data_IF_152556167202
#
_entry.id   IF_152556167202
#
_cell.length_a   1.000
_cell.length_b   1.000
_cell.length_c   1.000
_cell.angle_alpha   90.00
_cell.angle_beta   90.00
_cell.angle_gamma   90.00
#
_symmetry.space_group_name_H-M   'P 1'
#
loop_
_entity.id
_entity.type
_entity.pdbx_description
1 polymer ?
#
# COMPACT_ATOMS: atom_id res chain seq x y z
N UNK A 1 -13.91 -29.69 23.87
CA UNK A 1 -14.22 -28.04 24.08
C UNK A 1 -15.73 -28.08 24.47
N UNK A 2 -15.54 -27.28 25.16
CA UNK A 2 -17.28 -27.04 26.32
C UNK A 2 -18.70 -26.69 25.42
N UNK A 3 -19.67 -27.22 25.70
CA UNK A 3 -20.71 -26.17 25.09
C UNK A 3 -21.36 -25.47 25.01
N UNK A 4 -20.39 -24.58 26.49
CA UNK A 4 -21.39 -23.05 27.02
C UNK A 4 -19.93 -22.09 25.82
N UNK A 5 -18.63 -23.01 25.47
CA UNK A 5 -17.92 -22.22 24.46
C UNK A 5 -18.58 -22.09 22.85
N UNK A 6 -19.28 -23.21 22.69
CA UNK A 6 -19.63 -23.10 21.48
C UNK A 6 -20.97 -22.42 21.29
N UNK A 7 -21.97 -21.94 22.09
CA UNK A 7 -23.01 -21.60 22.52
C UNK A 7 -22.45 -20.10 22.67
N UNK A 8 -21.31 -19.70 22.82
CA UNK A 8 -21.01 -18.20 23.29
C UNK A 8 -20.65 -17.90 21.47
N UNK A 9 -19.81 -18.66 20.92
CA UNK A 9 -19.26 -18.12 19.42
C UNK A 9 -20.55 -18.33 18.45
N UNK A 10 -21.50 -19.16 18.90
CA UNK A 10 -22.89 -18.89 17.94
C UNK A 10 -23.85 -17.53 18.18
N UNK A 11 -23.55 -17.38 19.34
CA UNK A 11 -24.80 -16.09 20.09
C UNK A 11 -23.94 -14.98 19.59
N UNK A 12 -22.28 -14.94 19.59
CA UNK A 12 -21.34 -13.51 19.00
C UNK A 12 -21.50 -14.15 17.45
N UNK A 13 -21.56 -14.70 16.81
CA UNK A 13 -21.74 -14.85 14.99
C UNK A 13 -23.12 -14.41 14.99
N UNK A 14 -24.09 -14.88 15.49
CA UNK A 14 -25.43 -14.17 15.12
C UNK A 14 -25.77 -13.13 15.91
N UNK A 15 -25.01 -11.96 16.19
CA UNK A 15 -25.34 -10.81 17.21
C UNK A 15 -26.23 -10.66 17.90
N UNK A 16 -26.86 -11.76 18.79
CA UNK A 16 -28.21 -12.09 19.33
C UNK A 16 -27.81 -11.73 20.79
N UNK A 17 -26.71 -11.39 21.09
CA UNK A 17 -26.55 -11.10 22.58
C UNK A 17 -26.81 -9.45 23.07
N UNK A 18 -27.55 -9.50 23.08
CA UNK A 18 -29.25 -8.16 23.56
C UNK A 18 -28.22 -7.97 24.44
N UNK A 19 -27.26 -8.13 25.72
CA UNK A 19 -26.76 -7.55 26.74
C UNK A 19 -25.73 -6.41 26.79
N UNK A 20 -25.03 -7.02 25.44
CA UNK A 20 -23.74 -6.30 24.94
C UNK A 20 -24.20 -5.10 23.72
N UNK A 21 -24.66 -4.25 24.23
CA UNK A 21 -24.80 -3.00 23.65
C UNK A 21 -23.98 -2.49 22.44
N UNK A 22 -24.58 -2.39 21.00
CA UNK A 22 -23.39 -2.16 19.85
C UNK A 22 -21.97 -1.62 19.42
N UNK A 23 -21.61 -2.27 19.76
CA UNK A 23 -19.63 -2.04 20.45
C UNK A 23 -19.93 -1.30 18.92
N UNK A 24 -19.60 0.32 18.85
CA UNK A 24 -19.15 1.22 17.66
C UNK A 24 -17.95 0.51 17.49
N UNK A 25 -17.09 -0.02 16.39
CA UNK A 25 -16.03 -0.69 16.23
C UNK A 25 -16.26 0.17 14.55
N UNK A 26 -14.62 0.64 14.48
CA UNK A 26 -14.41 1.52 13.34
C UNK A 26 -13.85 0.31 12.47
N UNK A 27 -14.09 -0.47 11.31
CA UNK A 27 -13.14 -0.91 10.73
C UNK A 27 -11.98 -0.39 10.36
N UNK A 28 -11.03 -1.15 10.79
CA UNK A 28 -9.51 -1.01 10.58
C UNK A 28 -9.23 -0.87 9.47
N UNK A 29 -8.47 -0.30 8.62
CA UNK A 29 -8.59 -0.71 7.27
C UNK A 29 -9.38 -0.70 6.03
N UNK A 30 -10.07 0.09 5.76
CA UNK A 30 -11.19 0.30 4.74
C UNK A 30 -9.98 1.18 3.69
N UNK A 31 -9.70 0.34 2.61
CA UNK A 31 -9.10 1.16 1.43
C UNK A 31 -9.98 1.18 0.43
N UNK A 32 -9.82 2.76 0.02
CA UNK A 32 -10.80 2.88 -1.33
C UNK A 32 -10.35 2.46 -2.40
N UNK A 33 -9.07 1.70 -2.35
CA UNK A 33 -7.92 1.24 -3.46
C UNK A 33 -8.99 0.01 -4.50
N UNK A 34 -8.99 -0.20 -5.07
CA UNK A 34 -9.58 -1.82 -5.64
C UNK A 34 -8.41 -2.44 -5.94
N UNK A 35 -8.29 -3.35 -5.20
CA UNK A 35 -6.71 -4.45 -5.86
C UNK A 35 -7.26 -5.28 -6.78
N UNK A 36 -6.42 -4.67 -8.09
CA UNK A 36 -6.80 -6.15 -9.15
C UNK A 36 -5.86 -6.73 -9.38
N UNK A 37 -4.27 -6.82 -9.45
CA UNK A 37 -3.53 -7.58 -10.06
C UNK A 37 -2.16 -7.38 -8.46
N UNK A 38 -1.93 -8.26 -8.15
CA UNK A 38 -0.59 -8.59 -7.87
C UNK A 38 -0.37 -7.59 -6.45
N UNK A 39 -1.36 -7.09 -5.73
CA UNK A 39 -1.78 -5.85 -4.81
C UNK A 39 -1.61 -4.42 -5.14
N UNK A 40 -2.04 -4.60 -6.09
CA UNK A 40 -1.85 -3.10 -6.84
C UNK A 40 -3.59 -2.76 -7.69
N UNK A 41 -3.55 -1.30 -7.45
CA UNK A 41 -4.90 -0.90 -7.86
C UNK A 41 -4.41 -0.57 -9.83
N UNK A 42 -5.30 -0.96 -10.48
CA UNK A 42 -5.46 -0.61 -11.97
C UNK A 42 -4.56 0.33 -12.58
N UNK A 43 -4.67 1.52 -12.12
CA UNK A 43 -3.67 2.90 -12.13
C UNK A 43 -2.18 2.54 -11.99
N UNK A 44 -1.82 1.66 -10.85
CA UNK A 44 -0.67 0.95 -10.42
C UNK A 44 -0.42 0.67 -11.47
N UNK A 45 -0.98 -0.61 -12.20
CA UNK A 45 -0.92 -1.60 -12.65
C UNK A 45 -0.64 -1.30 -13.96
N UNK A 46 -1.15 -0.68 -14.58
CA UNK A 46 -1.14 0.11 -15.90
C UNK A 46 0.47 1.04 -15.91
N UNK A 47 0.77 1.58 -14.79
CA UNK A 47 2.21 2.11 -14.52
C UNK A 47 3.31 1.15 -14.59
N UNK A 48 3.10 0.26 -13.66
CA UNK A 48 4.39 -0.90 -13.74
C UNK A 48 4.15 -1.24 -15.09
N UNK A 49 3.54 -1.64 -15.23
CA UNK A 49 3.76 -2.39 -17.15
C UNK A 49 4.14 -1.15 -17.86
N UNK A 50 4.11 -0.40 -17.88
CA UNK A 50 4.32 1.13 -18.58
C UNK A 50 5.61 1.36 -18.72
N UNK A 51 5.80 1.31 -17.37
CA UNK A 51 7.59 1.63 -17.15
C UNK A 51 8.20 0.21 -17.36
N UNK A 52 7.99 -0.68 -17.30
CA UNK A 52 8.55 -1.72 -17.91
C UNK A 52 8.69 -1.87 -19.31
N UNK A 53 7.84 -1.61 -20.54
CA UNK A 53 7.90 -1.28 -21.81
C UNK A 53 8.49 -0.15 -22.13
N UNK A 54 8.37 1.00 -21.59
CA UNK A 54 9.33 1.80 -21.67
C UNK A 54 10.83 1.45 -21.58
N UNK A 55 11.09 1.03 -20.85
CA UNK A 55 12.48 0.72 -19.86
C UNK A 55 12.83 -0.60 -21.03
N UNK A 56 12.55 -1.44 -21.41
CA UNK A 56 12.58 -2.46 -22.22
C UNK A 56 12.91 -1.57 -23.79
N UNK A 57 12.09 -1.05 -23.95
CA UNK A 57 11.71 -0.11 -25.24
C UNK A 57 13.33 0.80 -26.00
N UNK A 58 13.95 1.37 -24.79
CA UNK A 58 15.26 2.35 -24.18
C UNK A 58 16.34 1.38 -24.26
N UNK A 59 15.97 0.30 -23.85
CA UNK A 59 17.74 -0.57 -24.31
C UNK A 59 17.98 -1.41 -25.40
N UNK A 60 16.74 -1.30 -25.89
CA UNK A 60 16.39 -2.03 -27.53
C UNK A 60 17.04 -0.86 -28.31
N UNK A 61 16.87 0.44 -27.77
CA UNK A 61 17.17 1.64 -28.87
C UNK A 61 19.11 1.42 -28.07
N UNK A 62 19.26 1.39 -27.42
CA UNK A 62 20.60 1.67 -26.67
C UNK A 62 21.51 0.57 -27.03
N UNK A 63 21.27 -0.51 -27.17
CA UNK A 63 21.99 -1.77 -27.29
C UNK A 63 21.86 -2.03 -29.33
N UNK A 64 20.74 -1.97 -29.48
CA UNK A 64 20.33 -1.71 -31.12
C UNK A 64 21.12 -3.17 -31.59
N UNK A 65 21.02 -4.51 -31.23
CA UNK A 65 21.72 -5.55 -31.39
C UNK A 65 20.67 -6.25 -31.45
N UNK A 66 21.16 -6.97 -33.12
CA UNK A 66 20.00 -8.49 -33.49
C UNK A 66 20.65 -9.72 -32.62
N UNK A 67 21.71 -9.77 -32.17
CA UNK A 67 22.19 -10.98 -31.27
C UNK A 67 21.16 -11.35 -30.28
N UNK A 68 21.07 -13.02 -30.05
CA UNK A 68 19.98 -13.24 -29.11
C UNK A 68 20.98 -12.82 -27.67
N UNK A 69 22.31 -12.16 -27.14
CA UNK A 69 23.20 -12.13 -25.96
C UNK A 69 21.87 -10.84 -25.56
N UNK A 70 21.47 -9.79 -26.22
CA UNK A 70 20.74 -8.81 -25.34
C UNK A 70 19.39 -8.77 -24.88
N UNK A 71 18.76 -9.76 -25.72
CA UNK A 71 17.72 -10.57 -25.21
C UNK A 71 17.59 -10.55 -23.97
N UNK A 72 18.68 -11.11 -23.12
CA UNK A 72 18.40 -11.62 -21.49
C UNK A 72 18.73 -10.31 -21.10
N UNK A 73 19.41 -8.92 -21.49
CA UNK A 73 19.36 -8.27 -21.05
C UNK A 73 18.53 -7.37 -20.99
N UNK A 74 17.51 -7.34 -22.32
CA UNK A 74 16.02 -6.69 -21.95
C UNK A 74 15.07 -7.19 -20.99
N UNK A 75 14.75 -8.66 -20.79
CA UNK A 75 14.21 -9.02 -19.85
C UNK A 75 14.42 -8.84 -18.65
N UNK A 76 15.58 -8.83 -17.99
CA UNK A 76 16.28 -8.16 -16.88
C UNK A 76 15.71 -7.01 -16.68
N UNK A 77 15.75 -5.73 -17.28
CA UNK A 77 15.89 -4.71 -17.71
C UNK A 77 14.39 -4.56 -17.02
N UNK A 78 13.32 -5.17 -17.81
CA UNK A 78 12.03 -5.20 -18.02
C UNK A 78 11.46 -5.76 -16.76
N UNK A 79 12.23 -6.83 -15.98
CA UNK A 79 11.99 -7.20 -14.73
C UNK A 79 12.18 -6.27 -13.45
N UNK A 80 13.43 -5.43 -13.70
CA UNK A 80 13.87 -4.71 -12.56
C UNK A 80 12.87 -3.79 -12.32
N UNK A 81 12.33 -2.80 -13.65
CA UNK A 81 12.26 -1.85 -14.21
C UNK A 81 9.83 -2.14 -13.23
N UNK A 82 9.84 -3.20 -13.75
CA UNK A 82 8.25 -3.74 -13.11
C UNK A 82 8.42 -3.84 -11.39
N UNK A 83 9.37 -4.35 -11.12
CA UNK A 83 9.83 -5.03 -9.62
C UNK A 83 10.05 -4.00 -8.80
N UNK A 84 10.71 -2.71 -9.41
CA UNK A 84 11.08 -1.32 -8.42
C UNK A 84 9.56 -0.70 -8.56
N UNK A 85 8.54 -0.51 -9.54
CA UNK A 85 7.56 0.53 -9.17
C UNK A 85 6.55 -0.48 -8.75
N UNK A 86 6.51 -1.84 -8.55
CA UNK A 86 5.83 -2.72 -8.01
C UNK A 86 5.87 -2.55 -6.40
N UNK A 87 7.29 -2.89 -6.41
CA UNK A 87 7.91 -2.51 -4.88
C UNK A 87 7.64 -0.99 -4.54
N UNK A 88 7.52 -0.24 -4.87
CA UNK A 88 7.29 1.05 -4.29
C UNK A 88 5.52 1.44 -3.93
N UNK A 89 4.41 0.64 -4.18
CA UNK A 89 3.57 0.88 -4.21
C UNK A 89 3.11 -0.59 -3.42
N UNK A 90 3.71 -1.86 -3.59
CA UNK A 90 3.38 -2.94 -2.51
C UNK A 90 4.13 -2.60 -0.94
N UNK A 91 5.16 -2.33 -1.02
CA UNK A 91 5.91 -2.41 0.18
C UNK A 91 5.14 -1.02 1.16
N UNK A 92 4.89 -1.48 2.37
CA UNK A 92 4.31 -0.74 3.88
C UNK A 92 5.44 -1.00 4.97
N UNK A 93 5.80 0.73 4.93
CA UNK A 93 6.64 1.00 5.69
C UNK A 93 6.13 0.83 7.23
N UNK A 94 5.07 1.18 7.68
CA UNK A 94 4.66 0.93 8.92
C UNK A 94 3.80 -0.33 8.98
N UNK A 95 4.27 -1.54 9.65
CA UNK A 95 4.19 -2.61 10.40
C UNK A 95 2.04 -2.86 10.68
N UNK A 96 2.55 -1.65 11.73
CA UNK A 96 0.58 -1.63 12.45
C UNK A 96 -0.25 -0.85 11.41
N UNK A 97 0.20 -0.79 10.30
CA UNK A 97 -0.72 0.14 9.42
C UNK A 97 -1.05 -0.42 7.77
N UNK A 98 -0.96 -1.67 7.98
CA UNK A 98 -1.22 -1.89 6.37
C UNK A 98 -2.39 -1.71 5.84
N UNK A 99 -2.36 -0.06 5.48
CA UNK A 99 -3.36 0.13 4.55
C UNK A 99 -2.50 1.65 3.88
N UNK A 100 -1.10 1.27 4.34
CA UNK A 100 -0.20 3.49 4.48
C UNK A 100 0.39 2.28 3.41
N UNK A 101 0.48 2.24 1.68
CA UNK A 101 1.90 2.51 0.97
C UNK A 101 3.01 3.50 0.92
N UNK A 102 3.84 2.95 0.90
CA UNK A 102 5.51 4.16 0.58
C UNK A 102 4.49 5.80 -0.14
N UNK A 103 3.75 5.22 -0.97
CA UNK A 103 3.43 6.68 -1.99
C UNK A 103 2.77 7.37 -1.07
N UNK A 104 1.75 7.26 0.15
CA UNK A 104 1.19 8.00 0.76
C UNK A 104 2.12 8.27 2.06
N UNK A 105 2.76 7.48 2.69
CA UNK A 105 3.85 7.92 3.86
C UNK A 105 4.59 9.02 3.10
N UNK A 106 5.32 9.02 1.78
CA UNK A 106 5.86 9.59 1.02
C UNK A 106 4.63 11.37 0.91
N UNK A 107 3.64 11.52 0.36
CA UNK A 107 3.03 12.11 0.07
C UNK A 107 2.32 12.82 1.44
N UNK A 108 2.31 11.89 2.38
CA UNK A 108 1.94 12.80 3.45
C UNK A 108 2.85 13.70 4.06
N UNK A 109 4.04 12.86 4.11
CA UNK A 109 5.46 13.83 4.80
C UNK A 109 5.71 15.08 3.99
N UNK A 110 5.88 14.71 2.86
CA UNK A 110 6.07 16.08 1.90
C UNK A 110 4.96 16.92 2.20
N UNK A 111 3.64 16.84 2.44
CA UNK A 111 2.75 17.46 2.94
C UNK A 111 2.89 17.91 4.13
N UNK A 112 3.05 17.60 5.40
CA UNK A 112 3.24 17.54 6.59
C UNK A 112 4.34 18.60 6.82
N UNK A 113 5.56 18.40 6.01
CA UNK A 113 6.62 19.27 6.53
C UNK A 113 6.20 20.81 5.71
N UNK A 114 5.31 21.13 4.66
CA UNK A 114 4.90 22.44 4.06
C UNK A 114 3.53 23.01 5.07
N UNK A 115 3.04 21.90 6.07
CA UNK A 115 2.00 22.61 7.27
C UNK A 115 2.96 23.61 7.90
N UNK A 116 2.23 24.60 8.44
CA UNK A 116 2.47 25.65 9.87
C UNK A 116 2.41 24.65 10.67
N UNK A 117 3.73 24.33 11.39
CA UNK A 117 3.66 23.67 12.70
C UNK A 117 2.96 24.29 13.96
N UNK A 118 1.91 24.21 14.19
CA UNK A 118 1.68 24.59 15.12
C UNK A 118 1.25 23.98 16.59
N UNK A 119 2.65 23.73 16.88
CA UNK A 119 2.76 23.40 18.10
C UNK A 119 2.04 23.99 19.35
N UNK A 120 1.69 23.30 19.80
CA UNK A 120 0.80 23.93 21.15
C UNK A 120 2.34 24.71 22.13
N UNK A 121 2.62 25.94 21.79
CA UNK A 121 3.15 26.93 22.76
C UNK A 121 3.21 26.73 24.19
N UNK A 122 3.53 26.30 25.22
CA UNK A 122 3.45 26.58 26.19
C UNK A 122 2.55 27.97 26.93
N UNK A 123 2.10 28.23 27.36
CA UNK A 123 1.48 29.68 27.26
C UNK A 123 2.50 30.41 28.43
N UNK A 124 3.37 31.74 27.89
CA UNK A 124 4.20 32.30 28.55
C UNK A 124 3.14 32.61 29.96
N UNK A 125 4.29 32.37 30.90
CA UNK A 125 3.72 33.19 32.39
C UNK A 125 3.83 34.61 32.14
N UNK A 126 2.58 34.75 32.62
CA UNK A 126 2.49 36.26 32.87
C UNK A 126 3.15 36.73 34.00
N UNK A 127 4.57 37.39 34.27
CA UNK A 127 4.87 37.68 34.85
C UNK A 127 4.12 39.34 35.56
#
# INVERSE_FOLDING_TARGET
MNSDQVKQALLDLLNADTEKGRTWFFPSNVSDRYTVILGLDLKQSAKAIGTALISVLLAILIFRSTAVFPLIIYVIVGLVSFGGVWAFYTIKPITDRPNISISDFMKQRKDFSKRPKVYYKKPKERV
#
